data_IF_941171420228
#
_entry.id   IF_941171420228
#
_cell.length_a   1.000
_cell.length_b   1.000
_cell.length_c   1.000
_cell.angle_alpha   90.00
_cell.angle_beta   90.00
_cell.angle_gamma   90.00
#
_symmetry.space_group_name_H-M   'P 1'
#
loop_
_entity.id
_entity.type
_entity.pdbx_description
1 polymer ?
#
# COMPACT_ATOMS: atom_id res chain seq x y z
N UNK A 1 -12.95 -9.75 -18.05
CA UNK A 1 -12.06 -10.64 -18.12
C UNK A 1 -12.00 -11.63 -16.88
N UNK A 2 -11.96 -12.88 -16.72
CA UNK A 2 -11.98 -13.86 -15.48
C UNK A 2 -10.24 -13.81 -14.78
N UNK A 3 -10.44 -13.49 -14.12
CA UNK A 3 -8.48 -13.68 -13.03
C UNK A 3 -8.67 -14.16 -11.73
N UNK A 4 -7.94 -15.10 -11.45
CA UNK A 4 -7.59 -15.56 -10.46
C UNK A 4 -9.00 -15.85 -9.17
N UNK A 5 -10.16 -16.64 -9.88
CA UNK A 5 -11.40 -16.97 -9.35
C UNK A 5 -12.57 -15.78 -9.25
N UNK A 6 -12.19 -14.63 -9.50
CA UNK A 6 -13.02 -13.24 -10.26
C UNK A 6 -13.30 -13.59 -11.86
N UNK A 7 -14.72 -13.79 -11.67
CA UNK A 7 -15.33 -13.61 -13.06
C UNK A 7 -14.98 -12.82 -14.09
N UNK A 8 -15.47 -11.52 -13.73
CA UNK A 8 -15.64 -9.87 -13.88
C UNK A 8 -14.29 -9.25 -13.38
N UNK A 9 -13.32 -8.93 -14.13
CA UNK A 9 -12.50 -8.21 -14.15
C UNK A 9 -11.81 -7.53 -15.29
N UNK A 10 -11.30 -6.01 -14.91
CA UNK A 10 -11.15 -5.19 -15.97
C UNK A 10 -9.23 -5.28 -15.60
N UNK A 11 -8.45 -5.19 -16.95
CA UNK A 11 -7.25 -5.16 -17.38
C UNK A 11 -6.71 -3.68 -18.20
N UNK A 12 -5.74 -2.89 -17.17
CA UNK A 12 -5.15 -2.11 -17.72
C UNK A 12 -3.56 -2.63 -18.19
N UNK A 13 -3.28 -2.46 -19.65
CA UNK A 13 -1.77 -2.51 -20.45
C UNK A 13 -1.49 -1.74 -21.31
N UNK A 14 -0.33 -1.20 -20.86
CA UNK A 14 0.49 -0.34 -22.00
C UNK A 14 1.70 -0.98 -22.53
N UNK A 15 1.60 -2.24 -22.65
CA UNK A 15 2.45 -3.41 -23.23
C UNK A 15 3.98 -3.21 -22.08
N UNK A 16 4.07 -2.65 -21.71
CA UNK A 16 4.99 -2.86 -20.13
C UNK A 16 4.96 -3.68 -18.99
N UNK A 17 3.48 -3.32 -18.78
CA UNK A 17 3.11 -3.93 -17.12
C UNK A 17 1.66 -3.84 -17.84
N UNK A 18 1.15 -4.11 -16.66
CA UNK A 18 0.00 -4.94 -16.81
C UNK A 18 -0.93 -4.31 -15.48
N UNK A 19 -2.02 -4.30 -15.04
CA UNK A 19 -2.81 -4.17 -14.21
C UNK A 19 -4.02 -4.41 -13.99
N UNK A 20 -4.87 -5.56 -13.07
CA UNK A 20 -6.27 -6.03 -13.24
C UNK A 20 -6.83 -5.47 -11.68
N UNK A 21 -8.26 -4.89 -12.70
CA UNK A 21 -8.90 -4.50 -11.25
C UNK A 21 -10.41 -4.85 -11.40
N UNK A 22 -10.67 -5.46 -9.78
CA UNK A 22 -12.09 -6.27 -9.59
C UNK A 22 -13.19 -5.28 -10.06
N UNK A 23 -14.11 -6.01 -10.36
CA UNK A 23 -15.66 -5.22 -10.82
C UNK A 23 -16.71 -5.86 -9.93
N UNK A 24 -16.94 -7.22 -9.42
CA UNK A 24 -17.81 -7.71 -8.92
C UNK A 24 -18.02 -7.35 -7.64
N UNK A 25 -16.55 -6.74 -6.73
CA UNK A 25 -16.26 -6.46 -4.92
C UNK A 25 -15.28 -5.01 -5.52
N UNK A 26 -14.89 -5.01 -4.16
CA UNK A 26 -13.77 -3.50 -3.86
C UNK A 26 -14.42 -2.80 -3.73
N UNK A 27 -13.47 -1.18 -4.29
CA UNK A 27 -12.53 -1.56 -5.04
C UNK A 27 -11.07 -1.80 -4.77
N UNK A 28 -10.63 -2.75 -5.89
CA UNK A 28 -9.50 -3.81 -5.70
C UNK A 28 -8.72 -3.05 -6.93
N UNK A 29 -7.24 -3.35 -6.55
CA UNK A 29 -6.21 -3.97 -7.66
C UNK A 29 -5.50 -5.57 -7.50
N UNK A 30 -5.92 -6.38 -8.35
CA UNK A 30 -5.27 -7.92 -7.95
C UNK A 30 -4.37 -7.98 -8.58
N UNK A 31 -3.87 -7.34 -9.69
CA UNK A 31 -2.44 -7.75 -10.19
C UNK A 31 -2.02 -6.65 -10.50
N UNK A 32 -0.43 -6.43 -10.45
CA UNK A 32 0.39 -5.49 -11.07
C UNK A 32 1.43 -6.23 -11.19
N UNK A 33 1.90 -6.69 -12.60
CA UNK A 33 3.08 -7.13 -12.87
C UNK A 33 3.60 -6.67 -14.59
N UNK A 34 4.95 -7.19 -14.66
CA UNK A 34 5.40 -6.89 -16.23
C UNK A 34 4.03 -7.98 -17.30
N UNK A 35 4.05 -7.48 -18.00
CA UNK A 35 3.11 -8.19 -19.35
C UNK A 35 3.81 -9.26 -19.19
N UNK A 36 2.84 -10.52 -18.93
CA UNK A 36 3.27 -11.90 -19.31
C UNK A 36 4.26 -12.41 -17.96
N UNK A 37 5.04 -11.96 -16.93
CA UNK A 37 5.52 -12.19 -16.22
C UNK A 37 4.79 -12.87 -14.72
N UNK A 38 4.98 -12.79 -13.74
CA UNK A 38 4.13 -12.81 -12.37
C UNK A 38 3.39 -12.12 -11.88
N UNK A 39 2.87 -11.92 -11.21
CA UNK A 39 2.12 -11.15 -10.38
C UNK A 39 2.55 -10.69 -9.06
N UNK A 40 2.82 -9.61 -9.12
CA UNK A 40 3.75 -9.08 -7.54
C UNK A 40 2.91 -9.28 -6.51
N UNK A 41 1.26 -8.63 -6.86
CA UNK A 41 0.42 -9.13 -5.05
C UNK A 41 0.37 -10.41 -4.66
N UNK A 42 -0.26 -10.63 -3.43
CA UNK A 42 -0.39 -11.93 -3.11
C UNK A 42 -1.38 -12.28 -3.83
N UNK A 43 -2.05 -13.29 -4.02
CA UNK A 43 -3.05 -14.16 -4.69
C UNK A 43 -3.73 -14.91 -3.38
N UNK A 44 -4.91 -14.60 -3.03
CA UNK A 44 -5.74 -15.27 -1.77
C UNK A 44 -7.02 -15.51 -1.90
N UNK A 45 -7.46 -16.36 -2.91
CA UNK A 45 -8.95 -15.78 -3.52
C UNK A 45 -10.14 -16.55 -2.21
N UNK A 46 -9.59 -17.68 -1.34
CA UNK A 46 -9.79 -18.76 -0.84
C UNK A 46 -10.08 -17.64 0.95
N UNK A 47 -9.35 -17.01 1.19
CA UNK A 47 -9.18 -16.30 2.08
C UNK A 47 -10.63 -15.69 2.78
N UNK A 48 -10.76 -15.86 3.81
CA UNK A 48 -12.36 -15.28 4.48
C UNK A 48 -11.98 -15.09 6.30
N UNK A 49 -12.08 -13.75 6.44
CA UNK A 49 -12.08 -13.49 7.58
C UNK A 49 -13.71 -13.31 8.78
N UNK A 50 -14.18 -13.62 9.40
CA UNK A 50 -15.24 -13.78 10.03
C UNK A 50 -15.25 -12.02 11.17
N UNK A 51 -15.96 -11.59 10.42
CA UNK A 51 -16.27 -9.48 11.48
C UNK A 51 -17.71 -10.07 12.14
N UNK A 52 -17.94 -8.68 12.60
CA UNK A 52 -19.30 -8.07 13.51
C UNK A 52 -20.51 -7.68 11.94
N UNK A 53 -19.55 -7.26 11.00
CA UNK A 53 -19.95 -6.93 9.68
C UNK A 53 -20.53 -7.79 8.45
N UNK A 54 -19.91 -9.05 8.86
CA UNK A 54 -20.28 -10.18 8.03
C UNK A 54 -18.53 -10.77 7.35
N UNK A 55 -18.76 -11.41 6.44
CA UNK A 55 -17.53 -11.92 6.11
C UNK A 55 -16.41 -10.92 4.89
N UNK A 56 -15.97 -10.27 5.86
CA UNK A 56 -14.27 -10.03 4.80
C UNK A 56 -13.90 -11.17 4.08
N UNK A 57 -12.98 -10.64 2.81
CA UNK A 57 -11.92 -11.39 1.64
C UNK A 57 -10.92 -10.92 1.37
N UNK A 58 -9.52 -11.24 2.43
CA UNK A 58 -8.16 -10.29 1.78
C UNK A 58 -7.96 -9.88 0.57
N UNK A 59 -8.46 -10.97 0.01
CA UNK A 59 -7.98 -11.63 -1.58
C UNK A 59 -6.96 -11.05 -2.06
N UNK A 60 -5.70 -10.34 -1.47
CA UNK A 60 -4.75 -10.11 -2.07
C UNK A 60 -4.75 -8.75 -2.63
N UNK A 61 -3.49 -8.23 -3.54
CA UNK A 61 -3.52 -7.03 -3.89
C UNK A 61 -3.73 -5.85 -3.14
N UNK A 62 -4.56 -4.68 -3.88
CA UNK A 62 -4.05 -3.56 -3.00
C UNK A 62 -5.41 -2.71 -2.52
N UNK A 63 -6.10 -1.85 -1.82
CA UNK A 63 -6.77 -1.93 -1.24
C UNK A 63 -7.24 -0.53 -0.67
N UNK A 64 -8.19 0.37 -0.46
CA UNK A 64 -8.07 0.86 0.61
C UNK A 64 -9.26 1.17 1.38
N UNK A 65 -8.51 1.11 2.72
CA UNK A 65 -9.51 1.42 4.04
C UNK A 65 -9.13 2.25 4.35
N UNK A 66 -9.99 2.76 6.00
CA UNK A 66 -9.66 3.92 6.72
C UNK A 66 -9.53 4.16 7.65
N UNK A 67 -8.32 4.73 8.07
CA UNK A 67 -7.67 4.85 9.42
C UNK A 67 -7.73 5.95 10.01
N UNK A 68 -7.74 5.53 11.93
CA UNK A 68 -7.45 4.64 12.44
C UNK A 68 -7.94 3.32 12.27
N UNK A 69 -7.05 1.92 12.68
CA UNK A 69 -7.60 0.85 12.58
C UNK A 69 -8.86 0.75 13.64
N UNK A 70 -9.76 0.17 13.49
CA UNK A 70 -11.07 0.34 14.67
C UNK A 70 -12.12 -0.79 13.77
N UNK A 71 -12.28 -1.90 14.80
CA UNK A 71 -13.45 -2.91 14.85
C UNK A 71 -14.50 -2.12 15.25
N UNK A 72 -16.32 -2.69 14.43
CA UNK A 72 -15.73 -3.08 13.14
C UNK A 72 -15.67 -2.47 11.94
N UNK A 73 -15.49 -1.17 12.41
CA UNK A 73 -15.71 -0.28 10.97
C UNK A 73 -14.83 -0.43 9.77
N UNK A 74 -13.36 -0.46 10.25
CA UNK A 74 -12.16 -0.40 8.69
C UNK A 74 -12.62 -2.27 8.30
N UNK A 75 -13.22 -3.27 8.93
CA UNK A 75 -13.31 -4.58 8.61
C UNK A 75 -14.51 -4.52 7.90
N UNK A 76 -15.17 -3.48 7.36
CA UNK A 76 -16.51 -3.69 6.32
C UNK A 76 -16.19 -4.02 5.19
N UNK A 77 -16.95 -5.69 5.27
CA UNK A 77 -16.99 -6.25 4.03
C UNK A 77 -17.27 -5.22 2.39
N UNK A 78 -16.73 -5.35 1.45
CA UNK A 78 -16.48 -5.07 0.37
C UNK A 78 -16.83 -5.41 -1.00
N UNK A 79 -17.83 -6.57 -0.69
CA UNK A 79 -18.23 -8.04 -1.30
C UNK A 79 -19.39 -7.70 -2.35
N UNK A 80 -19.53 -6.13 -2.59
CA UNK A 80 -20.58 -6.01 -3.68
C UNK A 80 -19.63 -5.39 -5.04
N UNK A 81 -20.78 -5.67 -5.81
CA UNK A 81 -20.12 -4.75 -7.44
C UNK A 81 -19.32 -3.43 -7.36
N UNK A 82 -18.42 -3.04 -8.16
CA UNK A 82 -18.37 -1.60 -7.99
C UNK A 82 -18.63 -0.69 -9.19
N UNK A 83 -19.40 0.19 -9.48
CA UNK A 83 -19.30 0.83 -10.79
C UNK A 83 -18.47 1.33 -11.06
N UNK A 84 -17.80 0.80 -12.38
CA UNK A 84 -16.28 1.11 -13.16
C UNK A 84 -16.79 2.05 -13.97
N UNK A 85 -15.50 2.82 -14.22
CA UNK A 85 -15.74 4.09 -15.45
C UNK A 85 -14.20 4.54 -15.75
N UNK A 86 -14.72 4.31 -17.45
CA UNK A 86 -13.41 4.27 -17.94
C UNK A 86 -12.78 5.91 -17.79
N UNK A 87 -11.48 6.12 -17.80
CA UNK A 87 -11.09 7.72 -17.51
C UNK A 87 -10.06 7.63 -18.83
N UNK A 88 -10.39 8.36 -19.70
CA UNK A 88 -9.07 8.45 -20.75
C UNK A 88 -9.22 6.89 -21.19
N UNK A 89 -7.91 6.92 -22.09
CA UNK A 89 -7.27 5.32 -22.77
C UNK A 89 -6.65 4.73 -21.79
N UNK A 90 -6.28 5.71 -20.91
CA UNK A 90 -5.14 5.16 -19.40
C UNK A 90 -5.69 4.60 -17.84
N UNK A 91 -6.83 4.77 -18.34
CA UNK A 91 -7.51 4.90 -16.59
C UNK A 91 -8.75 4.35 -16.45
N UNK A 92 -9.15 3.95 -15.23
CA UNK A 92 -10.46 3.71 -14.93
C UNK A 92 -10.56 4.05 -13.33
N UNK A 93 -12.18 4.81 -13.45
CA UNK A 93 -12.34 4.60 -11.96
C UNK A 93 -13.28 3.70 -11.21
N UNK A 94 -12.88 2.92 -10.24
CA UNK A 94 -13.81 1.91 -9.24
C UNK A 94 -14.44 2.89 -8.45
N UNK A 95 -15.90 2.47 -8.00
CA UNK A 95 -16.91 3.55 -6.99
C UNK A 95 -17.60 2.52 -6.33
N UNK A 96 -17.17 2.15 -5.03
CA UNK A 96 -17.42 1.46 -4.48
C UNK A 96 -19.15 1.73 -4.14
N UNK A 97 -20.32 0.99 -3.43
CA UNK A 97 -21.63 1.23 -3.00
C UNK A 97 -21.05 1.97 -1.59
N UNK A 98 -21.80 3.22 -1.07
CA UNK A 98 -21.88 3.21 0.21
C UNK A 98 -21.86 2.66 1.26
N UNK A 99 -20.41 2.51 1.89
CA UNK A 99 -20.48 1.14 3.14
C UNK A 99 -21.97 1.46 4.60
N UNK A 100 -22.84 0.41 4.34
CA UNK A 100 -24.09 1.27 5.32
C UNK A 100 -23.45 1.12 6.70
N UNK A 101 -22.57 0.50 7.56
CA UNK A 101 -22.13 0.44 8.66
C UNK A 101 -21.31 1.80 8.71
N UNK A 102 -20.76 2.16 8.32
CA UNK A 102 -19.55 3.45 8.27
C UNK A 102 -20.23 4.63 7.73
N UNK A 103 -21.21 4.22 6.72
CA UNK A 103 -21.79 6.08 5.45
C UNK A 103 -20.36 6.36 4.81
N UNK A 104 -19.34 5.54 4.61
CA UNK A 104 -17.75 6.00 3.41
C UNK A 104 -18.01 5.15 2.41
N UNK A 105 -18.35 5.89 1.68
CA UNK A 105 -17.55 5.77 0.11
C UNK A 105 -16.49 5.63 0.36
N UNK A 106 -16.04 4.54 -0.64
CA UNK A 106 -14.63 4.58 -1.43
C UNK A 106 -14.45 4.46 -2.81
N UNK A 107 -13.05 5.43 -3.09
CA UNK A 107 -13.44 5.15 -4.46
C UNK A 107 -11.57 5.02 -4.94
N UNK A 108 -11.04 4.40 -6.26
CA UNK A 108 -9.79 4.18 -6.28
C UNK A 108 -9.97 5.11 -7.87
N UNK A 109 -8.78 5.81 -8.40
CA UNK A 109 -8.94 6.10 -9.55
C UNK A 109 -7.46 5.43 -9.98
N UNK A 110 -7.47 4.25 -11.00
CA UNK A 110 -6.12 4.11 -11.47
C UNK A 110 -5.56 4.88 -12.79
N UNK A 111 -4.59 5.11 -12.94
CA UNK A 111 -4.46 5.54 -14.17
C UNK A 111 -2.56 4.77 -14.50
N UNK A 112 -2.62 4.65 -15.91
CA UNK A 112 -1.19 3.67 -16.25
C UNK A 112 -0.30 4.97 -17.11
N UNK A 113 0.99 5.43 -16.73
CA UNK A 113 1.69 6.00 -18.22
C UNK A 113 1.58 5.24 -18.88
N UNK A 114 1.56 6.04 -20.06
CA UNK A 114 1.67 5.61 -21.32
C UNK A 114 2.82 4.78 -21.79
N UNK A 115 4.13 4.79 -21.11
CA UNK A 115 5.05 3.89 -21.16
C UNK A 115 6.29 3.99 -20.11
N UNK A 116 6.75 2.63 -19.89
CA UNK A 116 7.24 2.43 -18.26
C UNK A 116 6.18 1.52 -17.67
N UNK A 117 6.90 1.49 -16.57
CA UNK A 117 5.89 1.38 -15.20
C UNK A 117 4.75 1.42 -14.40
N UNK A 118 4.87 3.00 -15.06
CA UNK A 118 4.27 4.06 -14.22
C UNK A 118 2.61 3.63 -14.00
N UNK A 119 1.94 3.70 -12.87
CA UNK A 119 0.88 3.71 -12.27
C UNK A 119 0.22 4.38 -11.16
N UNK A 120 -0.52 5.34 -11.42
CA UNK A 120 -1.14 6.54 -10.22
C UNK A 120 -2.04 5.50 -9.96
N UNK A 121 -2.60 5.59 -8.25
CA UNK A 121 -3.67 5.08 -7.89
C UNK A 121 -4.05 6.51 -7.01
N UNK A 122 -5.19 6.90 -7.55
CA UNK A 122 -5.49 8.07 -6.25
C UNK A 122 -6.71 7.26 -5.36
N UNK A 123 -6.37 7.67 -4.63
CA UNK A 123 -7.37 6.90 -3.47
C UNK A 123 -8.59 8.28 -2.60
N UNK A 124 -9.96 7.86 -2.74
CA UNK A 124 -10.60 9.19 -1.99
C UNK A 124 -11.62 8.10 -0.84
N UNK A 125 -11.88 8.82 -0.12
CA UNK A 125 -12.65 8.26 1.07
C UNK A 125 -13.83 9.40 0.87
N UNK A 126 -15.25 9.68 0.73
CA UNK A 126 -15.87 10.17 0.88
C UNK A 126 -17.29 10.39 2.03
N UNK A 127 -17.38 10.88 3.34
CA UNK A 127 -18.33 10.56 3.88
C UNK A 127 -19.28 11.15 3.15
N UNK A 128 -20.45 9.94 3.10
CA UNK A 128 -22.29 9.98 3.26
C UNK A 128 -22.50 9.76 4.26
N UNK A 129 -22.50 9.84 5.13
CA UNK A 129 -22.72 9.82 6.57
C UNK A 129 -23.82 11.25 7.00
N UNK A 130 -23.66 11.12 8.29
CA UNK A 130 -24.90 12.63 8.79
C UNK A 130 -23.95 12.98 9.42
N UNK A 131 -22.41 12.90 10.15
CA UNK A 131 -21.82 13.48 10.96
C UNK A 131 -20.68 13.57 10.40
N UNK A 132 -19.72 14.80 11.01
CA UNK A 132 -18.55 14.56 10.49
C UNK A 132 -17.72 13.52 11.31
N UNK A 133 -16.42 13.41 10.35
CA UNK A 133 -15.71 12.20 11.04
C UNK A 133 -14.39 12.31 11.03
N UNK A 134 -13.69 11.79 11.68
CA UNK A 134 -11.52 11.85 11.74
C UNK A 134 -11.26 10.75 11.01
N UNK A 135 -11.10 10.60 10.04
CA UNK A 135 -10.31 9.60 9.65
C UNK A 135 -8.77 9.84 8.21
N UNK A 136 -8.19 8.85 7.63
CA UNK A 136 -7.39 8.87 6.93
C UNK A 136 -7.30 7.97 5.91
N UNK A 137 -7.31 8.13 4.56
CA UNK A 137 -7.02 7.30 3.40
C UNK A 137 -5.56 6.37 4.28
N UNK A 138 -6.21 5.12 3.99
CA UNK A 138 -4.73 3.96 4.33
C UNK A 138 -4.69 2.94 3.19
N UNK A 139 -4.13 3.20 2.18
CA UNK A 139 -3.63 2.34 1.14
C UNK A 139 -3.22 1.34 1.33
N UNK A 140 -3.69 -0.09 1.50
CA UNK A 140 -2.26 -1.07 1.93
C UNK A 140 -2.68 -1.98 0.45
N UNK A 141 -1.08 -2.48 0.06
CA UNK A 141 -0.80 -3.36 -0.64
C UNK A 141 0.04 -4.87 -0.57
N UNK A 142 -1.02 -6.13 -0.29
CA UNK A 142 -0.86 -7.34 0.08
C UNK A 142 0.57 -7.67 -1.26
N UNK A 143 1.10 -7.69 -0.55
CA UNK A 143 2.31 -8.52 -1.82
C UNK A 143 2.73 -10.03 -1.51
N UNK A 144 3.18 -10.83 -2.92
CA UNK A 144 3.21 -11.87 -3.11
C UNK A 144 4.57 -12.44 -1.74
N UNK A 145 4.89 -13.59 -0.95
CA UNK A 145 5.68 -13.84 -0.66
C UNK A 145 6.84 -14.21 -1.02
N UNK A 146 7.83 -14.46 -0.05
CA UNK A 146 9.29 -14.43 -0.36
C UNK A 146 10.21 -13.33 -0.65
N UNK A 147 9.87 -11.94 -0.56
CA UNK A 147 10.42 -11.13 -0.59
C UNK A 147 11.08 -9.98 0.62
N UNK A 148 11.30 -8.63 0.17
CA UNK A 148 11.52 -7.93 1.74
C UNK A 148 11.37 -6.72 1.57
N UNK A 149 10.89 -6.28 2.29
CA UNK A 149 10.19 -4.63 2.45
C UNK A 149 11.15 -3.95 3.01
N UNK A 150 11.12 -2.48 1.90
CA UNK A 150 12.43 -1.85 2.96
C UNK A 150 12.19 -0.98 2.59
N UNK A 151 11.87 0.14 3.59
CA UNK A 151 11.62 1.66 3.83
C UNK A 151 12.65 2.01 4.90
N UNK A 152 12.75 3.95 3.69
CA UNK A 152 14.18 4.51 4.12
C UNK A 152 13.48 5.25 5.39
N UNK A 153 14.75 5.45 5.94
CA UNK A 153 15.20 6.10 7.35
C UNK A 153 16.01 7.82 6.96
N UNK A 154 15.03 8.57 8.21
CA UNK A 154 15.93 9.81 7.55
C UNK A 154 17.59 9.83 7.27
N UNK A 155 18.03 10.84 6.45
CA UNK A 155 19.64 10.52 6.45
C UNK A 155 20.32 10.80 7.74
N UNK A 156 21.07 10.16 7.51
CA UNK A 156 22.21 10.04 9.26
C UNK A 156 22.83 11.22 8.80
N UNK A 157 22.76 12.36 10.35
CA UNK A 157 23.12 13.46 10.50
C UNK A 157 24.18 13.34 11.75
N UNK A 158 25.54 13.62 12.01
CA UNK A 158 26.21 13.45 13.09
C UNK A 158 25.52 14.43 14.25
N UNK A 159 26.11 13.82 15.46
CA UNK A 159 25.70 14.85 16.45
C UNK A 159 25.57 16.58 16.89
N UNK A 160 26.57 16.63 15.88
CA UNK A 160 26.69 18.16 16.10
C UNK A 160 26.09 18.94 15.00
N UNK A 161 25.70 18.63 14.24
CA UNK A 161 24.65 18.50 12.98
C UNK A 161 23.47 19.06 13.21
N UNK A 162 22.80 17.96 14.01
CA UNK A 162 21.57 18.13 14.50
C UNK A 162 21.35 17.39 15.53
N UNK A 163 20.72 18.01 16.34
CA UNK A 163 20.21 17.88 17.67
C UNK A 163 18.97 17.16 18.05
N UNK A 164 17.99 16.86 17.13
CA UNK A 164 16.74 17.00 17.80
C UNK A 164 16.01 15.50 17.28
N UNK A 165 15.06 15.11 17.50
CA UNK A 165 14.68 13.53 17.15
C UNK A 165 14.29 13.93 15.59
N UNK A 166 14.52 12.54 15.03
CA UNK A 166 14.32 12.44 12.99
C UNK A 166 13.58 11.51 12.84
N UNK A 167 13.75 10.29 13.57
CA UNK A 167 13.32 9.27 12.81
C UNK A 167 12.24 8.63 13.84
N UNK A 168 11.42 8.74 13.45
CA UNK A 168 10.00 8.40 14.52
C UNK A 168 9.79 7.24 13.81
N UNK A 169 9.83 5.69 14.91
CA UNK A 169 9.00 4.49 14.44
C UNK A 169 8.12 4.35 15.60
N UNK A 170 7.25 3.26 15.24
CA UNK A 170 6.31 2.94 15.80
C UNK A 170 5.90 1.60 16.27
N UNK A 171 5.88 1.20 17.30
CA UNK A 171 5.11 -0.10 17.21
C UNK A 171 4.06 -0.82 18.10
N UNK A 172 3.45 -1.84 17.74
CA UNK A 172 2.30 -2.18 17.82
C UNK A 172 2.74 -3.63 18.89
N UNK A 173 1.59 -3.57 19.62
CA UNK A 173 1.89 -4.83 21.20
C UNK A 173 2.39 -5.91 20.58
N UNK A 174 2.14 -6.55 19.64
CA UNK A 174 2.76 -7.87 18.72
C UNK A 174 4.05 -7.49 18.16
N UNK A 175 4.78 -6.27 17.93
CA UNK A 175 5.96 -6.29 18.05
C UNK A 175 7.07 -6.33 18.05
N UNK A 176 7.76 -7.37 17.81
CA UNK A 176 9.23 -8.07 18.55
C UNK A 176 10.27 -7.50 17.67
N UNK A 177 10.87 -7.03 17.89
CA UNK A 177 12.20 -6.12 18.22
C UNK A 177 13.63 -7.31 18.00
N UNK A 178 13.01 -8.37 18.71
CA UNK A 178 14.30 -9.18 18.33
C UNK A 178 13.78 -10.12 17.02
N UNK A 179 12.80 -10.39 16.27
CA UNK A 179 12.27 -11.18 15.38
C UNK A 179 13.08 -11.04 14.24
N UNK A 180 13.55 -12.11 13.94
CA UNK A 180 14.99 -12.81 12.91
C UNK A 180 14.41 -11.92 11.45
N UNK A 181 12.89 -11.77 11.25
CA UNK A 181 12.50 -11.20 10.07
C UNK A 181 12.96 -9.42 10.07
N UNK A 182 13.21 -9.24 10.69
CA UNK A 182 13.30 -7.38 11.00
C UNK A 182 15.19 -7.17 11.21
N UNK A 183 14.95 -5.87 9.91
CA UNK A 183 16.53 -6.02 10.05
C UNK A 183 16.41 -3.84 10.53
N UNK A 184 16.88 -3.40 11.55
CA UNK A 184 16.97 -1.88 11.42
C UNK A 184 18.63 -1.77 11.81
N UNK A 185 18.56 -0.99 10.07
CA UNK A 185 19.50 -0.19 9.62
C UNK A 185 20.29 0.79 9.93
N UNK A 186 21.33 1.52 9.64
CA UNK A 186 21.43 2.62 9.30
C UNK A 186 20.72 3.70 8.52
N UNK A 187 20.68 3.06 7.08
CA UNK A 187 19.40 4.22 6.35
C UNK A 187 18.37 3.00 5.96
N UNK A 188 18.19 1.83 6.01
CA UNK A 188 16.71 1.39 5.64
C UNK A 188 16.33 0.33 6.86
N UNK A 189 15.47 0.20 7.39
CA UNK A 189 14.37 -0.39 8.00
C UNK A 189 14.24 -1.81 6.51
N UNK A 190 14.55 -2.88 7.18
CA UNK A 190 13.83 -3.95 6.44
C UNK A 190 12.93 -4.98 7.33
N UNK A 191 11.92 -5.71 6.74
CA UNK A 191 11.11 -6.77 7.17
C UNK A 191 11.13 -7.67 5.75
N UNK A 192 11.42 -8.93 6.32
CA UNK A 192 11.19 -10.07 5.34
C UNK A 192 9.98 -11.01 5.45
N UNK A 193 9.18 -11.53 4.53
CA UNK A 193 8.31 -12.75 4.88
C UNK A 193 9.06 -13.96 5.53
N UNK A 194 8.33 -15.32 6.08
CA UNK A 194 9.15 -16.04 5.99
C UNK A 194 7.59 -17.06 6.83
N UNK A 195 7.38 -17.84 5.68
CA UNK A 195 6.62 -18.66 5.44
C UNK A 195 6.14 -19.59 6.60
N UNK A 196 7.45 -20.27 7.47
CA UNK A 196 7.63 -20.99 8.75
C UNK A 196 6.89 -19.82 10.44
N UNK A 197 7.15 -18.89 9.95
CA UNK A 197 6.86 -18.06 11.01
C UNK A 197 5.19 -17.63 11.19
N UNK A 198 4.33 -18.16 11.55
CA UNK A 198 3.10 -17.34 11.63
C UNK A 198 2.76 -16.21 12.56
N UNK A 199 3.36 -15.78 13.39
CA UNK A 199 3.67 -14.82 14.37
C UNK A 199 3.83 -13.27 13.26
N UNK A 200 2.25 -12.39 13.61
CA UNK A 200 2.68 -11.08 13.23
C UNK A 200 3.47 -10.38 13.43
N UNK A 201 4.05 -9.55 12.58
CA UNK A 201 5.12 -8.61 13.09
C UNK A 201 4.79 -7.23 12.52
N UNK A 202 4.66 -6.14 12.68
CA UNK A 202 4.54 -4.75 12.14
C UNK A 202 5.02 -3.87 12.60
N UNK A 203 6.23 -2.88 11.73
CA UNK A 203 6.63 -1.55 12.10
C UNK A 203 5.77 -0.53 11.24
N UNK A 204 6.12 0.56 11.75
CA UNK A 204 5.47 2.15 11.32
C UNK A 204 6.08 3.07 11.49
N UNK A 205 6.65 3.93 10.46
CA UNK A 205 7.56 5.17 10.24
C UNK A 205 7.10 6.45 9.67
N UNK A 206 7.19 7.54 10.46
CA UNK A 206 6.95 8.59 9.68
C UNK A 206 8.28 8.78 8.79
N UNK A 207 7.91 8.53 7.54
CA UNK A 207 8.83 8.75 6.46
C UNK A 207 8.22 9.62 5.31
N UNK A 208 9.58 10.90 5.79
CA UNK A 208 9.22 12.25 5.33
C UNK A 208 10.09 12.04 3.35
N UNK A 209 10.62 10.98 3.35
CA UNK A 209 11.58 10.70 1.83
C UNK A 209 10.10 10.51 0.65
N UNK A 210 9.03 10.01 1.63
CA UNK A 210 7.50 9.77 0.60
C UNK A 210 8.49 8.73 -0.56
N UNK A 211 8.77 7.41 0.01
CA UNK A 211 8.82 5.93 -0.57
C UNK A 211 9.20 4.94 -0.17
N UNK A 212 8.55 3.46 -0.34
CA UNK A 212 8.59 2.38 0.45
C UNK A 212 8.79 1.25 -0.89
N UNK A 213 9.79 0.55 -0.79
CA UNK A 213 9.94 -0.88 -1.94
C UNK A 213 9.97 -2.13 -1.41
N UNK A 214 9.63 -2.80 -2.42
CA UNK A 214 9.37 -4.05 -2.19
C UNK A 214 10.46 -4.87 -3.14
N UNK A 215 11.61 -6.12 -2.67
CA UNK A 215 11.87 -6.57 -3.37
C UNK A 215 11.55 -8.24 -3.35
N UNK A 216 11.46 -8.89 -4.56
CA UNK A 216 10.86 -9.90 -4.97
C UNK A 216 11.74 -11.12 -5.90
N UNK A 217 12.68 -11.98 -5.50
CA UNK A 217 13.03 -12.03 -6.80
C UNK A 217 14.53 -11.34 -7.13
N UNK A 218 14.35 -10.86 -8.68
CA UNK A 218 14.81 -9.89 -9.42
C UNK A 218 13.70 -8.28 -9.54
N UNK A 219 12.62 -8.72 -9.00
CA UNK A 219 12.27 -7.22 -9.19
C UNK A 219 12.11 -6.46 -8.01
N UNK A 220 12.21 -5.35 -8.09
CA UNK A 220 11.76 -4.25 -7.36
C UNK A 220 10.50 -3.48 -7.58
N UNK A 221 9.51 -3.54 -7.16
CA UNK A 221 8.43 -2.76 -6.32
C UNK A 221 8.88 -1.43 -5.83
N UNK A 222 8.26 -0.10 -6.02
CA UNK A 222 8.15 0.72 -5.32
C UNK A 222 7.19 1.54 -5.13
N UNK A 223 6.38 2.14 -4.43
CA UNK A 223 5.65 3.31 -4.24
C UNK A 223 6.50 4.58 -3.93
N UNK A 224 5.76 5.50 -4.17
CA UNK A 224 6.14 7.13 -4.23
C UNK A 224 5.08 7.55 -3.33
N UNK A 225 4.52 8.28 -3.25
CA UNK A 225 3.62 8.71 -2.10
C UNK A 225 4.40 10.01 -1.33
N UNK A 226 2.89 11.25 -1.63
CA UNK A 226 3.42 12.68 -0.69
C UNK A 226 4.20 12.49 0.79
N UNK A 227 4.91 13.14 1.41
CA UNK A 227 4.56 13.37 2.88
C UNK A 227 4.36 14.80 3.02
N UNK A 228 3.26 15.49 3.51
CA UNK A 228 2.90 16.45 3.99
C UNK A 228 3.05 17.48 4.86
N UNK A 229 4.02 17.95 5.16
CA UNK A 229 4.74 18.49 6.61
C UNK A 229 3.82 19.45 7.19
N UNK A 230 3.49 18.99 8.66
CA UNK A 230 2.88 20.47 9.69
C UNK A 230 1.05 19.45 10.12
N UNK A 231 1.24 18.05 8.40
CA UNK A 231 0.07 17.75 8.82
C UNK A 231 0.05 16.27 10.33
N UNK A 232 -0.91 15.84 10.13
CA UNK A 232 -1.35 14.82 11.58
C UNK A 232 -1.27 13.67 10.88
N UNK A 233 -0.57 12.45 11.16
CA UNK A 233 -0.76 11.32 10.26
C UNK A 233 -1.64 10.35 11.58
N UNK A 234 -2.39 9.35 11.65
CA UNK A 234 -2.71 8.10 12.02
C UNK A 234 -1.56 7.58 12.95
N UNK A 235 -1.80 6.38 14.13
CA UNK A 235 -0.91 5.87 14.17
C UNK A 235 0.54 5.70 14.85
N UNK A 236 0.31 7.46 16.11
CA UNK A 236 0.94 8.17 16.35
C UNK A 236 1.99 8.56 15.55
N UNK A 237 1.49 9.21 14.47
CA UNK A 237 2.08 9.61 13.19
C UNK A 237 2.66 8.89 11.87
N UNK A 238 2.24 7.80 11.75
CA UNK A 238 2.80 6.79 11.01
C UNK A 238 2.30 7.43 9.15
N UNK A 239 2.73 7.65 8.44
CA UNK A 239 1.98 6.99 7.08
C UNK A 239 2.91 6.42 6.21
N UNK A 240 3.54 5.32 6.53
CA UNK A 240 4.26 4.54 6.21
C UNK A 240 4.22 3.05 6.99
N UNK A 241 3.48 2.13 6.81
CA UNK A 241 3.69 0.42 7.63
C UNK A 241 3.79 -0.05 6.78
N UNK A 242 4.66 -1.50 7.44
CA UNK A 242 4.64 -2.92 6.77
C UNK A 242 4.44 -3.87 7.93
N UNK A 243 3.62 -5.37 7.51
CA UNK A 243 2.92 -5.91 8.06
C UNK A 243 3.15 -7.58 7.69
N UNK A 244 4.10 -7.81 8.39
CA UNK A 244 4.10 -10.37 7.91
C UNK A 244 3.22 -10.98 8.52
N UNK A 245 2.78 -11.85 8.23
CA UNK A 245 2.45 -13.33 8.93
C UNK A 245 2.84 -14.25 8.06
N UNK A 246 3.60 -15.00 8.06
CA UNK A 246 3.79 -16.30 7.42
C UNK A 246 4.59 -16.13 5.90
N UNK A 247 3.88 -16.19 4.75
CA UNK A 247 4.19 -15.83 3.48
C UNK A 247 3.26 -14.62 2.72
N UNK A 248 3.18 -13.45 3.42
CA UNK A 248 2.34 -12.28 2.54
C UNK A 248 3.30 -11.33 3.36
N UNK A 249 2.96 -10.19 2.79
CA UNK A 249 3.84 -9.10 3.17
C UNK A 249 2.85 -7.90 2.95
N UNK A 250 2.54 -6.87 4.14
CA UNK A 250 1.80 -5.77 3.46
C UNK A 250 2.64 -4.26 3.14
N UNK A 251 2.78 -3.87 2.48
CA UNK A 251 3.55 -2.91 2.54
C UNK A 251 2.43 -1.16 2.77
N UNK A 252 2.35 -0.54 3.47
CA UNK A 252 0.62 0.50 3.47
C UNK A 252 1.28 1.63 3.41
N UNK A 253 0.35 2.95 2.92
CA UNK A 253 0.80 3.85 2.90
C UNK A 253 -0.75 4.78 3.30
N UNK A 254 -0.01 5.56 3.90
CA UNK A 254 -1.36 6.60 4.96
C UNK A 254 -1.42 8.04 4.43
N UNK A 255 -2.79 8.37 4.33
CA UNK A 255 -2.76 10.18 4.33
C UNK A 255 -2.81 10.66 5.30
N UNK A 256 -2.86 11.64 5.58
CA UNK A 256 -2.84 12.76 6.78
C UNK A 256 -4.56 12.66 7.46
N UNK A 257 -4.66 12.50 8.59
CA UNK A 257 -5.86 12.76 9.51
C UNK A 257 -6.60 13.80 8.60
N UNK A 258 -7.95 13.50 8.57
CA UNK A 258 -9.09 14.72 8.07
C UNK A 258 -10.36 14.68 9.03
N UNK A 259 -10.69 15.94 8.82
CA UNK A 259 -12.00 16.35 9.52
C UNK A 259 -13.30 16.03 8.58
N UNK A 260 -13.67 14.75 7.70
CA UNK A 260 -14.31 15.07 6.88
C UNK A 260 -15.77 15.56 7.14
N UNK A 261 -16.67 16.41 6.82
CA UNK A 261 -18.30 16.61 6.95
C UNK A 261 -18.99 15.75 5.88
N UNK A 262 -20.18 15.78 5.82
CA UNK A 262 -21.18 15.18 4.96
C UNK A 262 -20.80 15.88 3.57
N UNK A 263 -20.01 15.09 2.81
CA UNK A 263 -20.29 15.58 1.37
C UNK A 263 -18.80 15.53 1.20
N UNK A 264 -18.03 15.91 1.93
CA UNK A 264 -16.61 15.77 1.54
C UNK A 264 -15.64 14.83 1.69
N UNK A 265 -14.75 15.04 1.00
CA UNK A 265 -13.63 13.92 1.25
C UNK A 265 -12.38 13.75 1.01
N UNK A 266 -11.90 13.11 1.86
CA UNK A 266 -9.92 12.90 2.11
C UNK A 266 -9.36 11.99 0.89
N UNK A 267 -8.01 12.12 0.50
CA UNK A 267 -7.35 11.93 -0.61
C UNK A 267 -6.30 11.35 0.12
N UNK A 268 -5.52 10.04 -0.88
CA UNK A 268 -4.04 10.15 -1.22
C UNK A 268 -3.84 9.30 -2.11
N UNK A 269 -2.62 9.56 -2.68
CA UNK A 269 -2.12 9.42 -3.89
C UNK A 269 -0.66 8.93 -3.61
N UNK A 270 -0.73 7.87 -4.38
CA UNK A 270 0.38 7.15 -4.91
C UNK A 270 0.99 6.63 -6.14
N UNK A 271 1.99 6.87 -6.59
CA UNK A 271 2.78 6.28 -7.83
C UNK A 271 3.43 4.67 -7.34
N UNK A 272 3.51 3.73 -8.32
CA UNK A 272 3.82 2.72 -8.45
C UNK A 272 4.78 2.59 -9.94
N UNK A 273 6.08 1.68 -9.13
CA UNK A 273 6.74 1.27 -10.31
C UNK A 273 7.22 0.17 -10.03
N UNK A 274 7.65 -0.59 -11.49
CA UNK A 274 8.37 -2.24 -11.45
C UNK A 274 9.54 -1.82 -12.24
N UNK A 275 10.23 -2.56 -11.26
CA UNK A 275 11.70 -2.98 -11.99
C UNK A 275 12.31 -4.11 -11.74
N UNK A 276 12.40 -4.57 -13.14
CA UNK A 276 13.45 -5.96 -13.40
C UNK A 276 14.31 -5.86 -13.27
N UNK A 277 15.23 -7.43 -13.12
CA UNK A 277 16.77 -7.64 -13.45
C UNK A 277 17.15 -6.56 -11.97
N UNK A 278 16.77 -6.47 -10.92
CA UNK A 278 17.00 -5.62 -9.49
C UNK A 278 17.82 -6.33 -8.89
N UNK A 279 19.32 -6.68 -8.54
CA UNK A 279 19.90 -7.56 -7.31
C UNK A 279 20.18 -6.09 -6.09
N UNK A 280 19.60 -6.42 -4.89
CA UNK A 280 19.83 -5.43 -3.98
C UNK A 280 20.84 -6.01 -2.61
N UNK A 281 21.86 -6.94 -3.43
CA UNK A 281 22.70 -7.50 -2.24
C UNK A 281 22.66 -7.51 -0.97
N UNK A 282 23.34 -8.17 0.11
CA UNK A 282 23.01 -8.23 1.09
C UNK A 282 23.82 -7.53 2.20
N UNK A 283 23.89 -5.91 1.88
CA UNK A 283 24.41 -5.15 2.65
C UNK A 283 24.16 -3.83 2.46
N UNK A 284 23.80 -2.88 3.29
CA UNK A 284 23.26 -1.35 3.32
C UNK A 284 23.94 -0.37 2.21
N UNK A 285 25.46 -0.75 1.61
CA UNK A 285 25.69 -0.41 0.62
C UNK A 285 25.51 -0.47 -0.60
N UNK A 286 25.09 -2.18 -0.89
CA UNK A 286 25.03 -2.80 -2.17
C UNK A 286 23.68 -2.48 -2.21
N UNK A 287 22.22 -2.36 -1.45
CA UNK A 287 21.23 -2.02 -1.16
C UNK A 287 21.12 -0.26 -1.90
N UNK A 288 21.76 0.28 -1.09
CA UNK A 288 21.76 1.60 -1.23
C UNK A 288 22.23 2.69 -2.96
N UNK A 289 23.40 1.83 -3.27
CA UNK A 289 24.19 1.24 -4.82
C UNK A 289 23.09 1.16 -6.12
N UNK A 290 21.96 0.04 -5.34
CA UNK A 290 20.93 -0.13 -6.08
C UNK A 290 19.98 0.44 -6.00
N UNK A 291 19.18 1.18 -5.32
CA UNK A 291 17.77 2.00 -4.98
C UNK A 291 18.41 3.50 -5.37
N UNK A 292 18.99 3.75 -5.42
CA UNK A 292 19.52 5.52 -5.42
C UNK A 292 19.34 5.33 -7.21
N UNK A 293 19.80 4.66 -8.41
CA UNK A 293 19.54 5.46 -9.55
C UNK A 293 18.46 5.37 -9.80
N UNK A 294 17.73 3.67 -9.19
CA UNK A 294 16.12 3.66 -9.61
C UNK A 294 14.89 4.53 -9.06
N UNK A 295 15.64 5.26 -7.79
CA UNK A 295 14.80 5.95 -7.11
C UNK A 295 14.49 7.42 -7.90
N UNK A 296 15.95 8.29 -8.72
CA UNK A 296 15.99 8.97 -9.74
C UNK A 296 15.01 9.10 -10.72
N UNK A 297 14.66 7.73 -11.27
CA UNK A 297 13.71 7.14 -12.46
C UNK A 297 12.38 7.24 -11.70
N UNK A 298 12.15 7.35 -10.58
CA UNK A 298 10.62 6.44 -9.61
C UNK A 298 10.40 8.23 -9.50
N UNK A 299 9.81 8.79 -10.24
CA UNK A 299 8.91 9.90 -9.96
C UNK A 299 7.65 9.65 -8.86
N UNK A 300 7.64 11.36 -7.96
CA UNK A 300 6.40 10.93 -6.92
C UNK A 300 4.99 11.69 -7.96
N UNK A 301 3.70 11.13 -7.58
CA UNK A 301 2.93 11.39 -7.90
C UNK A 301 2.72 12.92 -8.10
N UNK A 302 2.40 13.81 -9.08
CA UNK A 302 2.51 15.34 -8.83
C UNK A 302 1.06 15.68 -8.11
#
# INVERSE_FOLDING_TARGET
MAYFGQPNCYRLSNGVVEAIVTTDVGPRVIRYGLVGGRNLFAEMPDDVVNTELGNWRPMGGHRLWHAPEAKPRTYAPDNDPVKLEAVGSDGVRLTQTVEPATGIEKEMLVRMDADGSGVTVTHTLTNRGLWPVDLAPWALTIVAGGGVTILPQEPFRSHDEYLLPARPMVLWHYTDMTDPRLTLGRRYIRLRTDEKLDTPQKIGIRNKQGWAAYHLDSLLFIKRYPFLEGQTYPDEGCNTETFTKGDFMEVETLGPMRRVTPGESAHHVEKWYLFANVDIGTTEATLDAAIAPILARATPAL
#
